data_IF_469379724950
#
_entry.id   IF_469379724950
#
_cell.length_a   1.000
_cell.length_b   1.000
_cell.length_c   1.000
_cell.angle_alpha   90.00
_cell.angle_beta   90.00
_cell.angle_gamma   90.00
#
_symmetry.space_group_name_H-M   'P 1'
#
loop_
_entity.id
_entity.type
_entity.pdbx_description
1 polymer ?
#
# COMPACT_ATOMS: atom_id res chain seq x y z
N UNK A 1 12.85 -9.84 -13.28
CA UNK A 1 12.91 -8.77 -12.12
C UNK A 1 12.22 -9.20 -11.85
N UNK A 2 11.53 -9.52 -10.07
CA UNK A 2 10.17 -10.15 -10.00
C UNK A 2 9.37 -9.16 -9.18
N UNK A 3 8.52 -9.19 -8.95
CA UNK A 3 7.15 -8.56 -7.96
C UNK A 3 6.95 -9.53 -6.97
N UNK A 4 7.27 -9.91 -5.33
CA UNK A 4 6.66 -10.45 -4.45
C UNK A 4 6.04 -9.57 -3.19
N UNK A 5 4.90 -10.39 -2.71
CA UNK A 5 5.21 -9.92 -1.78
C UNK A 5 4.68 -11.15 -0.56
N UNK A 6 5.26 -10.61 0.37
CA UNK A 6 5.40 -12.12 1.64
C UNK A 6 4.89 -11.02 3.41
N UNK A 7 4.13 -12.17 3.59
CA UNK A 7 3.12 -11.52 4.70
C UNK A 7 3.44 -12.35 6.14
N UNK A 8 3.79 -12.02 7.04
CA UNK A 8 4.37 -13.30 8.09
C UNK A 8 2.98 -13.60 8.81
N UNK A 9 2.93 -15.14 9.28
CA UNK A 9 1.91 -15.76 10.10
C UNK A 9 2.35 -15.32 11.69
N UNK A 10 3.61 -14.57 11.84
CA UNK A 10 3.95 -14.83 13.19
C UNK A 10 3.94 -13.09 13.74
N UNK A 11 3.01 -12.79 14.59
CA UNK A 11 2.55 -11.53 15.45
C UNK A 11 3.98 -11.24 16.33
N UNK A 12 4.67 -9.90 15.98
CA UNK A 12 5.37 -9.99 16.94
C UNK A 12 4.79 -8.18 17.84
N UNK A 13 5.74 -7.38 18.17
CA UNK A 13 5.05 -6.10 18.83
C UNK A 13 6.05 -5.21 18.65
N UNK A 14 5.51 -4.13 17.95
CA UNK A 14 6.01 -2.81 17.83
C UNK A 14 5.35 -1.49 18.70
N UNK A 15 6.66 -0.71 19.23
CA UNK A 15 5.95 0.30 19.64
C UNK A 15 4.51 0.23 20.71
N UNK A 16 5.31 -1.23 21.83
CA UNK A 16 3.39 -1.37 22.03
C UNK A 16 2.31 -1.80 21.12
N UNK A 17 2.33 -2.20 20.00
CA UNK A 17 1.43 -2.13 19.47
C UNK A 17 1.76 -3.81 18.68
N UNK A 18 0.79 -4.56 18.98
CA UNK A 18 0.80 -6.23 17.86
C UNK A 18 1.19 -5.55 16.52
N UNK A 19 1.67 -6.23 15.86
CA UNK A 19 2.12 -6.15 14.14
C UNK A 19 2.39 -7.60 13.22
N UNK A 20 1.73 -7.62 12.11
CA UNK A 20 2.58 -8.67 11.58
C UNK A 20 3.74 -8.12 10.25
N UNK A 21 4.75 -8.81 10.81
CA UNK A 21 5.40 -7.93 9.42
C UNK A 21 5.51 -8.92 8.03
N UNK A 22 5.78 -8.08 7.14
CA UNK A 22 5.68 -8.17 5.59
C UNK A 22 6.09 -7.66 4.68
N UNK A 23 6.74 -7.92 3.54
CA UNK A 23 7.69 -6.98 2.39
C UNK A 23 7.47 -7.21 1.30
N UNK A 24 7.86 -6.17 0.12
CA UNK A 24 7.47 -6.13 -0.96
C UNK A 24 9.10 -6.31 -1.72
N UNK A 25 8.82 -7.36 -2.32
CA UNK A 25 10.28 -7.31 -3.29
C UNK A 25 10.25 -6.77 -4.56
N UNK A 26 10.28 -5.70 -5.06
CA UNK A 26 10.56 -4.47 -6.02
C UNK A 26 11.79 -4.52 -7.14
N UNK A 27 11.60 -5.94 -8.15
CA UNK A 27 13.01 -5.30 -8.82
C UNK A 27 14.37 -5.85 -7.97
N UNK A 28 14.36 -6.38 -6.99
CA UNK A 28 15.46 -6.75 -6.12
C UNK A 28 15.68 -5.99 -4.72
N UNK A 29 15.05 -4.78 -4.73
CA UNK A 29 14.86 -4.01 -3.56
C UNK A 29 13.98 -4.70 -2.65
N UNK A 30 14.47 -4.77 -1.22
CA UNK A 30 13.20 -5.51 -0.53
C UNK A 30 12.94 -4.30 0.70
N UNK A 31 11.43 -4.00 0.23
CA UNK A 31 11.06 -2.91 1.48
C UNK A 31 9.97 -3.54 2.27
N UNK A 32 10.50 -3.10 3.84
CA UNK A 32 9.70 -4.17 4.96
C UNK A 32 8.32 -2.88 5.30
N UNK A 33 7.44 -3.54 5.90
CA UNK A 33 6.27 -3.05 6.37
C UNK A 33 5.67 -3.87 7.46
N UNK A 34 4.90 -2.94 8.52
CA UNK A 34 4.42 -3.70 9.51
C UNK A 34 3.11 -3.76 9.44
N UNK A 35 2.24 -4.21 9.13
CA UNK A 35 0.41 -4.32 9.63
C UNK A 35 0.30 -4.61 10.75
N UNK A 36 -0.19 -3.09 11.59
CA UNK A 36 -1.08 -2.87 12.52
C UNK A 36 -2.28 -3.77 13.17
N UNK A 37 -2.01 -4.63 14.26
CA UNK A 37 -3.11 -5.61 14.00
C UNK A 37 -4.45 -4.88 15.21
N UNK A 38 -4.05 -3.50 15.74
CA UNK A 38 -4.53 -3.16 16.41
C UNK A 38 -6.18 -2.49 16.30
N UNK A 39 -6.57 -2.37 14.91
CA UNK A 39 -7.34 -2.50 14.11
C UNK A 39 -8.34 -2.88 13.36
N UNK A 40 -7.24 -3.52 12.51
CA UNK A 40 -7.64 -4.78 11.11
C UNK A 40 -7.18 -6.25 11.64
N UNK A 41 -7.68 -7.18 10.98
CA UNK A 41 -6.78 -8.19 11.31
C UNK A 41 -6.02 -8.26 9.79
N UNK A 42 -5.32 -9.62 10.15
CA UNK A 42 -5.25 -9.90 8.60
C UNK A 42 -5.21 -10.53 7.34
N UNK A 43 -6.81 -10.80 7.82
CA UNK A 43 -7.47 -11.22 6.58
C UNK A 43 -8.21 -10.06 5.98
N UNK A 44 -8.57 -8.74 7.35
CA UNK A 44 -9.19 -7.85 6.60
C UNK A 44 -8.00 -6.84 6.04
N UNK A 45 -6.76 -6.65 5.79
CA UNK A 45 -5.59 -5.89 5.19
C UNK A 45 -5.91 -7.08 3.63
N UNK A 46 -5.82 -7.99 3.64
CA UNK A 46 -5.59 -9.07 2.52
C UNK A 46 -7.35 -9.13 1.79
N UNK A 47 -7.85 -8.27 2.19
CA UNK A 47 -9.63 -8.27 1.61
C UNK A 47 -9.44 -6.73 1.06
N UNK A 48 -8.97 -6.34 1.69
CA UNK A 48 -8.85 -4.47 1.36
C UNK A 48 -7.79 -4.54 0.75
N UNK A 49 -6.73 -5.21 0.22
CA UNK A 49 -5.92 -5.30 -0.80
C UNK A 49 -6.50 -5.57 -2.05
N UNK A 50 -6.98 -7.02 -1.53
CA UNK A 50 -8.03 -7.32 -3.40
C UNK A 50 -8.77 -6.63 -3.62
N UNK A 51 -9.48 -5.99 -2.68
CA UNK A 51 -10.45 -5.30 -3.49
C UNK A 51 -10.06 -3.85 -3.89
N UNK A 52 -8.81 -3.41 -3.58
CA UNK A 52 -8.09 -2.46 -4.15
C UNK A 52 -7.12 -2.03 -5.55
N UNK A 53 -6.64 -3.78 -5.33
CA UNK A 53 -6.66 -4.50 -7.01
C UNK A 53 -7.29 -4.39 -7.90
N UNK A 54 -8.38 -4.81 -7.35
CA UNK A 54 -9.52 -5.63 -8.37
C UNK A 54 -9.99 -3.98 -9.10
N UNK A 55 -10.32 -3.20 -8.13
CA UNK A 55 -10.74 -1.78 -8.08
C UNK A 55 -9.27 -1.04 -9.34
N UNK A 56 -8.63 -0.87 -9.16
CA UNK A 56 -7.60 -0.20 -9.41
C UNK A 56 -7.00 -0.66 -10.94
N UNK A 57 -7.28 -2.60 -11.26
CA UNK A 57 -7.21 -3.15 -12.43
C UNK A 57 -8.05 -2.83 -13.72
N UNK A 58 -9.61 -2.80 -12.80
CA UNK A 58 -10.75 -2.64 -13.86
C UNK A 58 -10.48 -0.78 -14.33
N UNK A 59 -10.11 0.39 -13.77
CA UNK A 59 -9.65 1.59 -14.20
C UNK A 59 -8.52 1.83 -14.78
N UNK A 60 -7.56 0.97 -14.25
CA UNK A 60 -6.28 0.99 -15.64
C UNK A 60 -5.46 2.03 -15.00
N UNK A 61 -5.48 2.73 -13.86
CA UNK A 61 -4.53 4.17 -13.09
C UNK A 61 -3.47 3.14 -12.18
N UNK A 62 -4.43 2.97 -10.92
CA UNK A 62 -3.59 2.79 -9.67
C UNK A 62 -4.41 1.91 -9.04
N UNK A 63 -3.19 1.03 -8.30
CA UNK A 63 -3.83 0.55 -6.83
C UNK A 63 -2.91 0.98 -5.92
N UNK A 64 -3.51 1.01 -4.44
CA UNK A 64 -3.58 1.72 -3.39
C UNK A 64 -3.08 0.30 -2.04
N UNK A 65 -2.28 0.23 -1.64
CA UNK A 65 -2.11 -0.99 -0.47
C UNK A 65 -1.90 -0.36 0.95
N UNK A 66 -3.16 -0.37 1.75
CA UNK A 66 -2.38 0.05 3.43
C UNK A 66 -1.62 -1.02 3.93
N UNK A 67 -0.57 -0.53 4.35
CA UNK A 67 0.17 -1.10 4.88
C UNK A 67 0.49 -1.34 6.55
N UNK A 68 -0.07 -0.29 7.28
CA UNK A 68 -0.93 0.14 8.24
C UNK A 68 -2.14 0.60 8.54
N UNK A 69 -2.93 0.15 9.37
CA UNK A 69 -4.22 0.76 9.43
C UNK A 69 -4.85 0.67 10.97
N UNK A 70 -4.80 1.93 11.48
CA UNK A 70 -5.62 2.19 12.97
C UNK A 70 -7.06 2.45 12.80
N UNK A 71 -7.73 2.80 13.98
CA UNK A 71 -8.86 3.84 13.68
C UNK A 71 -8.81 5.24 12.99
N UNK A 72 -9.75 5.28 12.12
CA UNK A 72 -8.98 6.32 11.03
C UNK A 72 -9.85 7.93 12.01
N UNK A 73 -10.28 7.92 12.80
CA UNK A 73 -11.38 8.92 13.75
C UNK A 73 -10.21 9.16 14.44
N UNK A 74 -8.68 8.43 15.14
CA UNK A 74 -8.32 8.70 15.89
C UNK A 74 -7.01 8.80 15.57
N UNK A 75 -6.23 8.40 14.15
CA UNK A 75 -5.15 8.05 13.54
C UNK A 75 -5.00 9.83 12.81
N UNK A 76 -3.67 9.59 13.04
CA UNK A 76 -3.33 10.87 12.16
C UNK A 76 -3.02 10.64 10.87
N UNK A 77 -2.41 9.81 10.84
CA UNK A 77 -1.86 9.11 9.22
C UNK A 77 -2.02 7.75 8.72
N UNK A 78 -2.31 7.27 7.83
CA UNK A 78 -1.98 5.96 7.31
C UNK A 78 -0.78 6.12 6.07
N UNK A 79 -0.15 4.66 6.47
CA UNK A 79 1.19 4.37 5.28
C UNK A 79 0.19 3.70 4.24
N UNK A 80 0.68 3.83 2.76
CA UNK A 80 0.00 3.27 1.65
C UNK A 80 1.23 3.28 0.47
N UNK A 81 0.92 1.95 0.00
CA UNK A 81 2.30 2.07 -1.18
C UNK A 81 0.91 1.49 -2.27
N UNK A 82 1.29 2.84 -3.67
CA UNK A 82 0.88 3.03 -4.73
C UNK A 82 1.67 2.37 -5.92
N UNK A 83 0.76 1.00 -6.75
CA UNK A 83 1.08 0.90 -7.56
C UNK A 83 0.47 1.51 -8.57
N UNK A 84 1.55 2.26 -9.94
CA UNK A 84 1.10 3.29 -10.49
C UNK A 84 1.33 2.25 -11.76
N UNK A 85 0.03 2.45 -12.70
CA UNK A 85 0.17 1.36 -14.15
C UNK A 85 0.25 2.62 -15.29
N UNK A 86 1.63 2.63 -16.00
CA UNK A 86 2.24 3.20 -16.80
C UNK A 86 2.69 2.12 -18.31
N UNK A 87 2.15 1.61 -18.97
CA UNK A 87 1.63 1.17 -19.88
C UNK A 87 2.60 -0.71 -19.89
N UNK A 88 3.85 -1.02 -19.89
CA UNK A 88 4.59 -1.88 -19.67
C UNK A 88 5.22 -2.05 -17.84
N UNK A 89 5.21 -0.53 -17.53
CA UNK A 89 5.94 -0.98 -16.19
C UNK A 89 5.06 0.03 -15.10
N UNK A 90 5.14 -0.43 -13.79
CA UNK A 90 4.68 0.00 -12.85
C UNK A 90 5.30 0.69 -11.95
N UNK A 91 5.29 2.36 -11.64
CA UNK A 91 5.90 2.87 -10.82
C UNK A 91 5.27 2.63 -9.54
N UNK A 92 6.24 2.45 -7.99
CA UNK A 92 5.89 1.83 -7.37
C UNK A 92 6.24 3.19 -6.17
N UNK A 93 5.38 3.75 -5.01
CA UNK A 93 6.01 4.75 -4.30
C UNK A 93 5.20 4.53 -2.93
N UNK A 94 6.00 4.67 -1.84
CA UNK A 94 5.96 4.56 -0.54
C UNK A 94 5.20 5.99 -0.19
N UNK A 95 3.94 5.91 0.29
CA UNK A 95 3.04 7.42 0.40
C UNK A 95 2.62 7.43 2.21
N UNK A 96 2.68 8.74 2.77
CA UNK A 96 1.58 8.67 4.07
C UNK A 96 0.40 10.06 3.19
N UNK A 97 -0.83 9.07 3.57
CA UNK A 97 -2.02 9.92 3.76
C UNK A 97 -2.30 10.95 4.94
N UNK A 98 -2.35 11.55 5.34
CA UNK A 98 -2.48 12.42 6.72
C UNK A 98 -4.00 12.13 6.73
N UNK A 99 -4.40 11.90 7.36
CA UNK A 99 -6.15 12.17 7.30
C UNK A 99 -6.69 13.11 7.73
N UNK A 100 -6.04 13.82 8.66
CA UNK A 100 -6.61 15.57 8.50
C UNK A 100 -6.83 16.39 7.19
N UNK A 101 -6.45 15.66 6.19
CA UNK A 101 -6.66 16.71 4.88
C UNK A 101 -7.98 16.30 3.91
N UNK A 102 -8.37 15.30 4.62
CA UNK A 102 -9.87 14.30 4.14
C UNK A 102 -10.98 14.86 4.92
N UNK A 103 -11.07 15.52 6.14
CA UNK A 103 -12.22 16.28 7.12
C UNK A 103 -12.83 15.40 7.20
N UNK A 104 -12.56 14.38 7.93
CA UNK A 104 -12.96 12.72 8.87
C UNK A 104 -13.43 12.14 8.15
N UNK A 105 -13.98 12.00 6.88
CA UNK A 105 -14.56 10.89 6.31
C UNK A 105 -13.77 9.97 5.37
N UNK A 106 -12.32 9.67 5.78
CA UNK A 106 -11.16 8.63 5.34
C UNK A 106 -12.55 7.52 5.35
N UNK A 107 -12.36 6.69 4.61
CA UNK A 107 -12.87 5.27 4.38
C UNK A 107 -11.65 4.15 3.79
N UNK A 108 -11.28 3.78 4.60
CA UNK A 108 -10.20 2.31 3.99
C UNK A 108 -11.00 1.50 2.93
N UNK A 109 -12.01 1.63 2.47
CA UNK A 109 -12.42 0.45 1.54
C UNK A 109 -12.43 1.51 0.10
N UNK A 110 -12.75 2.31 0.07
CA UNK A 110 -12.02 3.80 -0.99
C UNK A 110 -10.88 4.38 -1.13
N UNK A 111 -9.83 3.67 -0.39
CA UNK A 111 -8.88 4.19 -0.50
C UNK A 111 -7.74 4.38 -2.37
N UNK A 112 -8.22 4.05 -3.04
CA UNK A 112 -8.03 4.34 -4.80
C UNK A 112 -8.41 5.73 -4.48
N UNK A 113 -9.78 6.13 -3.85
CA UNK A 113 -9.90 7.54 -4.44
C UNK A 113 -9.22 8.31 -4.27
N UNK A 114 -8.16 8.46 -3.05
CA UNK A 114 -7.83 9.39 -1.94
C UNK A 114 -6.25 9.23 -3.05
N UNK A 115 -6.03 8.83 -3.73
CA UNK A 115 -4.73 8.55 -4.47
C UNK A 115 -4.79 9.73 -5.89
N UNK A 116 -4.21 10.74 -5.84
CA UNK A 116 -3.42 11.40 -6.72
C UNK A 116 -3.36 11.00 -7.86
N UNK A 117 -2.89 12.15 -8.51
CA UNK A 117 -1.32 11.63 -9.86
C UNK A 117 -0.44 11.13 -9.63
N UNK A 118 0.74 10.87 -10.16
CA UNK A 118 1.55 10.19 -9.58
C UNK A 118 2.62 11.77 -9.46
N UNK A 119 3.35 12.00 -8.71
CA UNK A 119 3.93 13.15 -8.49
C UNK A 119 5.35 11.99 -7.82
N UNK A 120 6.64 13.46 -8.15
CA UNK A 120 7.81 12.84 -7.73
C UNK A 120 8.85 13.52 -7.31
N UNK A 121 8.15 14.43 -6.47
CA UNK A 121 8.78 15.26 -5.38
C UNK A 121 7.61 15.98 -4.33
N UNK A 122 7.79 15.32 -3.16
CA UNK A 122 6.77 16.13 -2.18
C UNK A 122 6.63 18.05 -1.94
N UNK A 123 5.79 18.34 -1.05
CA UNK A 123 5.68 19.75 -0.80
C UNK A 123 6.87 20.76 -0.76
N UNK A 124 8.11 19.96 -0.34
CA UNK A 124 9.07 20.47 0.62
C UNK A 124 10.17 20.08 -0.86
N UNK A 125 10.00 19.56 -1.67
CA UNK A 125 10.81 19.41 -3.04
C UNK A 125 11.81 18.18 -2.93
N UNK A 126 11.26 17.35 -1.95
CA UNK A 126 12.12 16.21 -1.59
C UNK A 126 11.58 15.15 -2.48
N UNK A 127 12.50 14.46 -2.92
CA UNK A 127 12.31 13.23 -4.07
C UNK A 127 11.55 12.02 -3.48
N UNK A 128 10.21 11.87 -3.75
CA UNK A 128 9.97 10.41 -3.41
C UNK A 128 10.33 9.30 -3.60
N UNK A 129 10.39 8.32 -2.53
CA UNK A 129 10.76 7.17 -3.07
C UNK A 129 9.76 6.11 -3.64
N UNK A 130 10.77 5.86 -5.11
CA UNK A 130 9.94 5.02 -6.13
C UNK A 130 10.87 4.11 -6.65
N UNK A 131 9.90 2.94 -7.12
CA UNK A 131 10.61 1.63 -7.51
C UNK A 131 9.93 1.47 -8.94
N UNK A 132 11.01 1.21 -10.14
CA UNK A 132 10.09 0.67 -10.93
C UNK A 132 9.58 -0.79 -11.39
N UNK A 133 9.11 -1.84 -11.86
CA UNK A 133 8.67 -2.88 -11.60
C UNK A 133 8.04 -3.14 -12.88
N UNK A 134 8.19 -4.36 -13.98
CA UNK A 134 7.16 -4.63 -15.11
C UNK A 134 5.60 -4.99 -14.47
N UNK A 135 4.63 -4.51 -15.18
CA UNK A 135 3.43 -4.83 -14.81
C UNK A 135 3.21 -5.45 -15.00
N UNK A 136 3.56 -6.90 -15.66
CA UNK A 136 3.16 -8.10 -15.74
C UNK A 136 3.91 -8.60 -14.56
N UNK A 137 4.78 -8.67 -13.61
CA UNK A 137 4.90 -9.06 -12.55
C UNK A 137 4.61 -8.51 -11.30
N UNK A 138 4.11 -7.40 -11.75
CA UNK A 138 2.94 -6.95 -10.07
C UNK A 138 1.65 -7.78 -10.67
N UNK A 139 1.00 -7.56 -11.55
CA UNK A 139 0.26 -8.58 -11.87
C UNK A 139 -0.01 -9.84 -11.08
N UNK A 140 1.26 -10.47 -11.66
CA UNK A 140 1.61 -12.13 -11.23
C UNK A 140 1.35 -11.74 -9.80
N UNK A 141 2.21 -11.03 -9.03
CA UNK A 141 2.30 -11.51 -7.80
C UNK A 141 1.24 -10.76 -6.76
N UNK A 142 0.30 -10.14 -7.33
CA UNK A 142 -1.32 -9.99 -6.73
C UNK A 142 -2.41 -11.16 -7.04
N UNK A 143 -2.33 -11.46 -8.83
CA UNK A 143 -3.09 -12.97 -8.39
C UNK A 143 -2.38 -13.89 -7.99
N UNK A 144 -1.32 -14.25 -7.31
CA UNK A 144 -0.82 -15.25 -6.30
C UNK A 144 -1.06 -14.93 -4.92
N UNK A 145 -1.83 -13.55 -4.77
CA UNK A 145 -2.12 -13.13 -3.21
C UNK A 145 -3.52 -13.53 -2.96
N UNK A 146 -4.21 -13.47 -3.89
CA UNK A 146 -5.62 -13.99 -4.24
C UNK A 146 -6.43 -14.95 -4.15
#
# INVERSE_FOLDING_TARGET
MSFNVIVSDNVSEHYNEPVIEGSFDLSGNHEKFSLALSYWTREQYLESWRCSINAGLKIGQHTAIITSMRDPQNANFIPVWIFYYGGLECLVQNKILFLQDYGGEFSPNSVNSYIRQRETHNEDGARISEWVVPVQEVLAGFDALI
#
